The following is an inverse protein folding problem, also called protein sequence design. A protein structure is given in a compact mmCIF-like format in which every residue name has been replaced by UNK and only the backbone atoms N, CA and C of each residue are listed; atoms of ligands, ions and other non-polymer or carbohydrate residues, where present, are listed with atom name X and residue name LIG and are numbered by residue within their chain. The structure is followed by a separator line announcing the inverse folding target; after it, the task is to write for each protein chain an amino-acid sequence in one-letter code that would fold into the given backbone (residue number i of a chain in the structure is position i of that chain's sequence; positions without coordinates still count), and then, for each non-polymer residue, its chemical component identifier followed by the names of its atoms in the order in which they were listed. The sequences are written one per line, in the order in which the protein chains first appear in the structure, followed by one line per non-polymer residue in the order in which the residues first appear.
data_IF_413574560572
#
_entry.id   IF_413574560572
#
_cell.length_a   1.000
_cell.length_b   1.000
_cell.length_c   1.000
_cell.angle_alpha   90.00
_cell.angle_beta   90.00
_cell.angle_gamma   90.00
#
_symmetry.space_group_name_H-M   'P 1'
#
loop_
_entity.id
_entity.type
_entity.pdbx_description
1 polymer ?
#
# COMPACT_ATOMS: atom_id res chain seq x y z
N UNK A 1 -14.81 0.17 0.19
CA UNK A 1 -14.44 0.08 -0.96
C UNK A 1 -12.95 1.00 -0.73
N UNK A 2 -12.21 0.21 -1.18
CA UNK A 2 -10.60 0.69 -0.81
C UNK A 2 -9.76 0.88 -1.76
N UNK A 3 -8.51 0.93 -1.83
CA UNK A 3 -7.52 1.23 -2.39
C UNK A 3 -6.39 0.77 -1.79
N UNK A 4 -5.54 -0.50 -2.16
CA UNK A 4 -4.72 -1.12 -2.11
C UNK A 4 -3.13 -0.38 -3.12
N UNK A 5 -2.28 0.18 -1.84
CA UNK A 5 -1.35 1.00 -2.73
C UNK A 5 0.14 -0.11 -2.38
N UNK A 6 1.04 -0.41 -3.29
CA UNK A 6 2.00 -0.74 -3.43
C UNK A 6 3.17 -0.12 -3.77
N UNK A 7 4.77 -0.72 -2.81
CA UNK A 7 5.53 0.61 -3.25
C UNK A 7 6.66 -0.32 -3.33
N UNK A 8 7.75 0.06 -3.89
CA UNK A 8 9.03 -0.53 -3.90
C UNK A 8 9.45 -0.29 -5.29
N UNK A 9 10.72 -0.76 -5.78
CA UNK A 9 11.55 -0.71 -7.18
C UNK A 9 11.04 -1.12 -7.74
N UNK A 10 11.38 -1.45 -9.18
CA UNK A 10 10.90 -2.43 -10.11
C UNK A 10 9.75 -2.73 -10.77
N UNK A 11 8.71 -2.11 -9.90
CA UNK A 11 7.06 -2.76 -9.83
C UNK A 11 6.52 -2.93 -11.26
N UNK A 12 6.43 -3.74 -11.38
CA UNK A 12 5.31 -3.67 -13.10
C UNK A 12 4.10 -4.75 -13.23
N UNK A 13 3.49 -4.71 -13.25
CA UNK A 13 2.19 -5.36 -13.72
C UNK A 13 2.17 -6.50 -14.92
N UNK A 14 2.71 -7.85 -13.99
CA UNK A 14 2.74 -8.97 -14.85
C UNK A 14 1.04 -9.45 -15.45
N UNK A 15 0.30 -9.69 -14.33
CA UNK A 15 -0.96 -10.17 -15.33
C UNK A 15 -2.16 -9.04 -14.58
N UNK A 16 -3.25 -8.69 -15.41
CA UNK A 16 -4.52 -8.26 -15.21
C UNK A 16 -5.44 -9.02 -15.58
N UNK A 17 -6.63 -9.69 -14.66
CA UNK A 17 -8.18 -9.66 -15.56
C UNK A 17 -8.89 -9.16 -14.47
N UNK A 18 -10.06 -8.25 -15.29
CA UNK A 18 -10.90 -7.36 -14.79
C UNK A 18 -12.22 -8.25 -14.09
N UNK A 19 -12.26 -9.90 -14.96
CA UNK A 19 -13.58 -10.33 -14.67
C UNK A 19 -13.59 -11.67 -13.54
N UNK A 20 -11.82 -11.29 -13.23
CA UNK A 20 -11.68 -12.45 -12.20
C UNK A 20 -11.62 -11.95 -10.96
N UNK A 21 -10.78 -10.32 -11.19
CA UNK A 21 -10.83 -9.75 -10.34
C UNK A 21 -8.85 -10.05 -9.50
N UNK A 22 -8.70 -10.17 -10.78
CA UNK A 22 -7.07 -10.98 -10.46
C UNK A 22 -5.83 -10.04 -10.74
N UNK A 23 -4.80 -9.60 -9.73
CA UNK A 23 -3.68 -8.71 -10.38
C UNK A 23 -2.52 -9.07 -9.64
N UNK A 24 -1.64 -9.77 -10.72
CA UNK A 24 -0.38 -10.53 -10.36
C UNK A 24 0.54 -9.33 -10.93
N UNK A 25 1.82 -8.11 -9.85
CA UNK A 25 2.87 -8.15 -10.14
C UNK A 25 4.05 -8.13 -9.32
N UNK A 26 5.14 -7.75 -10.52
CA UNK A 26 6.45 -8.18 -9.83
C UNK A 26 7.36 -7.32 -9.32
N UNK A 27 8.69 -7.28 -8.70
CA UNK A 27 9.25 -6.12 -8.56
C UNK A 27 9.85 -6.34 -7.07
N UNK A 28 10.77 -5.70 -6.57
CA UNK A 28 10.48 -5.46 -5.08
C UNK A 28 9.94 -4.71 -4.26
N UNK A 29 9.36 -5.42 -3.41
CA UNK A 29 7.84 -4.83 -2.39
C UNK A 29 8.66 -4.47 -1.41
N UNK A 30 8.66 -2.67 -0.81
CA UNK A 30 9.28 -2.25 0.39
C UNK A 30 7.81 -1.99 1.46
N UNK A 31 6.67 -1.54 0.39
CA UNK A 31 5.39 -1.66 1.51
C UNK A 31 4.04 -2.13 0.43
N UNK A 32 3.31 -2.68 1.74
CA UNK A 32 1.34 -2.51 1.18
C UNK A 32 0.78 -1.59 2.16
N UNK A 33 -0.34 -0.82 1.79
CA UNK A 33 -1.05 -0.28 2.19
C UNK A 33 -2.44 -0.22 1.93
N UNK A 34 -2.87 -0.74 2.78
CA UNK A 34 -4.86 -0.95 2.14
C UNK A 34 -5.30 0.52 3.21
N UNK A 35 -5.94 1.41 2.33
CA UNK A 35 -7.16 2.44 2.72
C UNK A 35 -8.50 2.59 2.40
N UNK A 36 -9.30 2.32 3.28
CA UNK A 36 -10.70 2.33 2.85
C UNK A 36 -11.05 3.45 3.00
N UNK A 37 -12.76 4.17 1.87
CA UNK A 37 -12.89 5.00 2.17
C UNK A 37 -13.28 5.51 3.02
N UNK A 38 -13.68 4.69 3.85
CA UNK A 38 -14.06 5.50 5.26
C UNK A 38 -13.04 5.85 6.16
N UNK A 39 -13.17 7.41 6.26
CA UNK A 39 -11.83 8.04 7.42
C UNK A 39 -11.34 7.33 8.53
N UNK A 40 -10.26 6.84 8.47
CA UNK A 40 -9.24 6.60 9.95
C UNK A 40 -7.82 6.19 9.42
N UNK A 41 -7.08 7.15 8.65
CA UNK A 41 -5.51 7.08 8.67
C UNK A 41 -5.14 8.22 9.43
N UNK A 42 -5.65 7.60 10.94
CA UNK A 42 -4.80 7.84 12.15
C UNK A 42 -4.26 6.38 12.75
N UNK A 43 -2.92 6.53 12.29
CA UNK A 43 -2.17 5.65 13.01
C UNK A 43 -0.21 5.85 12.58
N UNK A 44 -0.21 6.68 11.71
CA UNK A 44 1.37 6.28 11.38
C UNK A 44 2.13 7.56 11.66
N UNK A 45 1.45 8.69 12.05
CA UNK A 45 2.54 9.99 11.92
C UNK A 45 2.92 10.96 13.24
N UNK A 46 2.58 9.92 14.22
CA UNK A 46 2.51 11.77 15.16
C UNK A 46 3.54 11.30 16.80
N UNK A 47 4.69 10.12 16.32
CA UNK A 47 5.23 9.23 17.90
C UNK A 47 6.91 8.71 17.70
N UNK A 48 7.79 10.02 16.65
CA UNK A 48 8.86 10.34 16.52
C UNK A 48 9.51 11.17 16.94
N UNK A 49 8.73 12.36 17.79
CA UNK A 49 8.90 13.24 18.85
C UNK A 49 9.59 13.58 19.78
N UNK A 50 9.49 12.38 20.47
CA UNK A 50 10.09 12.09 22.36
C UNK A 50 11.02 11.33 22.12
N UNK A 51 12.25 10.75 21.39
CA UNK A 51 13.55 10.06 21.22
C UNK A 51 14.35 11.28 21.54
N UNK A 52 14.27 12.27 21.65
CA UNK A 52 15.61 13.10 21.92
C UNK A 52 15.02 14.13 23.24
N UNK A 53 14.78 13.36 24.53
CA UNK A 53 15.19 14.60 25.73
C UNK A 53 15.70 13.49 26.71
#
# INVERSE_FOLDING_TARGET
MGILIIRGEGIHIGKLNLDEGLLQTEGEIESIEYTDGDGSAKGRGFLFGKIFK
#
